data_IF_617914853497
#
_entry.id   IF_617914853497
#
_cell.length_a   1.000
_cell.length_b   1.000
_cell.length_c   1.000
_cell.angle_alpha   90.00
_cell.angle_beta   90.00
_cell.angle_gamma   90.00
#
_symmetry.space_group_name_H-M   'P 1'
#
loop_
_entity.id
_entity.type
_entity.pdbx_description
1 polymer ?
#
# COMPACT_ATOMS: atom_id res chain seq x y z
N UNK A 1 34.23 27.86 36.33
CA UNK A 1 33.25 28.96 35.50
C UNK A 1 32.07 28.52 34.81
N UNK A 2 31.17 28.43 35.29
CA UNK A 2 30.13 28.08 34.19
C UNK A 2 30.03 28.49 32.92
N UNK A 3 29.43 27.77 31.76
CA UNK A 3 29.49 28.31 30.46
C UNK A 3 28.84 30.06 30.43
N UNK A 4 27.50 30.04 31.38
CA UNK A 4 27.07 31.16 30.94
C UNK A 4 27.70 32.78 31.94
N UNK A 5 28.60 32.22 32.84
CA UNK A 5 29.59 33.23 33.09
C UNK A 5 30.33 33.59 32.79
N UNK A 6 30.89 32.84 31.62
CA UNK A 6 32.27 33.28 30.89
C UNK A 6 31.74 33.97 29.87
N UNK A 7 30.40 33.98 29.26
CA UNK A 7 29.67 34.85 28.29
C UNK A 7 29.63 36.30 28.85
N UNK A 8 29.17 36.32 30.39
CA UNK A 8 28.63 37.46 30.47
C UNK A 8 27.31 37.64 30.99
N UNK A 9 26.53 36.38 30.87
CA UNK A 9 24.75 36.42 31.02
C UNK A 9 24.67 35.35 32.09
N UNK A 10 22.99 35.61 32.28
CA UNK A 10 22.68 34.84 33.89
C UNK A 10 22.15 33.24 33.23
N UNK A 11 22.21 32.44 34.39
CA UNK A 11 22.10 30.79 34.08
C UNK A 11 21.05 31.06 33.65
N UNK A 12 19.80 31.21 33.64
CA UNK A 12 18.37 31.35 33.45
C UNK A 12 18.33 32.30 31.98
N UNK A 13 19.22 33.06 31.10
CA UNK A 13 19.26 33.46 30.25
C UNK A 13 18.84 33.00 28.89
N UNK A 14 17.47 32.99 27.87
CA UNK A 14 16.61 32.81 26.84
C UNK A 14 18.15 32.36 25.42
N UNK A 15 17.80 31.54 24.91
CA UNK A 15 18.72 31.16 23.65
C UNK A 15 18.78 32.41 22.50
N UNK A 16 17.98 33.57 22.85
CA UNK A 16 18.10 35.10 21.84
C UNK A 16 19.60 36.07 22.73
N UNK A 17 19.30 35.70 24.26
CA UNK A 17 20.13 36.09 25.16
C UNK A 17 21.75 35.89 24.71
N UNK A 18 21.60 34.60 25.25
CA UNK A 18 23.14 33.75 24.60
C UNK A 18 23.83 34.12 23.19
N UNK A 19 23.01 33.86 22.25
CA UNK A 19 23.45 34.38 21.03
C UNK A 19 23.56 36.00 20.76
N UNK A 20 23.40 37.04 21.38
CA UNK A 20 23.59 38.19 21.20
C UNK A 20 24.89 38.29 22.17
N UNK A 21 24.67 37.64 23.44
CA UNK A 21 26.23 37.76 24.23
C UNK A 21 27.04 37.18 23.09
N UNK A 22 27.61 36.22 22.55
CA UNK A 22 29.09 35.41 21.69
C UNK A 22 29.09 36.57 20.59
N UNK A 23 27.42 36.96 20.01
CA UNK A 23 27.99 38.29 19.25
C UNK A 23 28.54 39.26 19.27
N UNK A 24 28.55 39.87 20.26
CA UNK A 24 29.45 40.85 21.16
C UNK A 24 30.83 40.52 21.35
N UNK A 25 30.69 39.50 22.20
CA UNK A 25 31.91 39.18 22.52
C UNK A 25 33.00 38.77 20.90
N UNK A 26 32.41 37.97 19.92
CA UNK A 26 33.21 37.42 18.60
C UNK A 26 33.60 38.85 18.15
N UNK A 27 33.08 39.73 18.08
CA UNK A 27 33.62 41.65 17.56
C UNK A 27 34.92 41.78 18.20
N UNK A 28 35.17 41.18 18.95
CA UNK A 28 36.34 41.44 20.13
C UNK A 28 37.46 40.84 20.05
N UNK A 29 37.18 39.23 19.59
CA UNK A 29 37.85 38.06 19.68
C UNK A 29 38.07 38.08 17.90
N UNK A 30 38.78 38.43 16.82
CA UNK A 30 38.73 38.20 15.79
C UNK A 30 39.95 37.08 15.96
N UNK A 31 39.60 35.91 14.93
CA UNK A 31 39.96 34.52 14.52
C UNK A 31 41.36 34.65 14.09
N UNK A 32 41.75 35.74 13.85
CA UNK A 32 43.65 35.79 13.26
C UNK A 32 44.34 36.49 13.82
N UNK A 33 43.47 37.07 15.36
CA UNK A 33 44.96 37.56 16.07
C UNK A 33 44.85 36.09 17.41
N UNK A 34 43.75 35.51 17.86
CA UNK A 34 44.22 34.91 18.75
C UNK A 34 43.14 33.44 18.72
N UNK A 35 43.47 32.69 18.10
CA UNK A 35 42.42 31.13 17.32
C UNK A 35 42.36 30.94 18.96
N UNK A 36 42.80 30.64 19.99
CA UNK A 36 42.65 29.44 20.67
C UNK A 36 41.86 30.70 21.77
N UNK A 37 41.56 31.90 22.08
CA UNK A 37 40.88 32.47 22.50
C UNK A 37 39.25 32.48 21.71
N UNK A 38 39.65 32.03 21.10
CA UNK A 38 37.77 31.99 19.74
C UNK A 38 37.55 30.48 20.37
N UNK A 39 38.28 29.90 19.87
CA UNK A 39 37.88 28.05 20.34
C UNK A 39 36.99 28.10 21.35
N UNK A 40 37.98 29.07 22.57
CA UNK A 40 37.57 29.00 24.06
C UNK A 40 36.17 29.80 24.50
N UNK A 41 35.61 30.18 23.78
CA UNK A 41 34.58 31.14 23.86
C UNK A 41 33.49 30.12 22.46
N UNK A 42 34.04 29.91 21.82
CA UNK A 42 33.01 29.03 20.58
C UNK A 42 32.93 27.33 21.73
N UNK A 43 33.49 27.45 22.22
CA UNK A 43 32.96 26.13 23.24
C UNK A 43 31.96 26.96 24.41
N UNK A 44 32.55 27.73 25.34
CA UNK A 44 31.83 28.11 25.87
C UNK A 44 30.02 28.67 25.29
N UNK A 45 30.59 28.90 24.33
CA UNK A 45 28.75 29.14 23.21
C UNK A 45 28.16 28.16 23.26
N UNK A 46 28.36 27.00 22.26
CA UNK A 46 28.12 25.73 22.47
C UNK A 46 27.06 24.98 23.62
N UNK A 47 28.35 25.08 24.83
CA UNK A 47 28.16 24.65 26.06
C UNK A 47 26.93 25.23 26.86
N UNK A 48 26.84 26.71 26.75
CA UNK A 48 25.25 27.39 27.34
C UNK A 48 24.58 26.97 26.75
N UNK A 49 24.33 26.90 25.23
CA UNK A 49 23.03 26.13 24.21
C UNK A 49 22.75 24.78 24.74
N UNK A 50 23.53 24.23 25.18
CA UNK A 50 23.18 23.00 25.51
C UNK A 50 22.21 22.52 26.82
N UNK A 51 22.90 23.50 27.64
CA UNK A 51 22.36 23.48 29.24
C UNK A 51 20.53 24.29 29.22
N UNK A 52 20.38 24.74 28.23
CA UNK A 52 19.55 25.53 27.96
C UNK A 52 18.21 23.87 27.56
N UNK A 53 18.54 23.54 26.57
CA UNK A 53 18.33 22.52 25.55
C UNK A 53 18.11 21.68 26.79
N UNK A 54 18.93 21.06 27.42
CA UNK A 54 18.52 19.83 28.21
C UNK A 54 17.40 20.12 29.33
N UNK A 55 18.02 21.51 29.90
CA UNK A 55 16.92 22.11 30.68
C UNK A 55 15.22 22.21 30.45
N UNK A 56 15.24 22.08 29.46
CA UNK A 56 13.61 21.96 27.76
C UNK A 56 13.63 20.46 27.94
N UNK A 57 14.53 19.76 28.07
CA UNK A 57 14.61 17.87 27.49
C UNK A 57 13.84 17.33 29.25
N UNK A 58 14.37 17.89 30.20
CA UNK A 58 13.70 17.79 31.41
C UNK A 58 12.75 17.90 31.30
N UNK A 59 12.25 19.18 31.58
CA UNK A 59 11.16 19.74 31.84
C UNK A 59 9.97 18.70 30.71
N UNK A 60 10.44 18.58 30.07
CA UNK A 60 9.27 17.94 28.95
C UNK A 60 9.30 16.08 29.30
N UNK A 61 10.43 15.66 29.60
CA UNK A 61 10.52 14.08 30.12
C UNK A 61 9.42 14.18 31.03
N UNK A 62 9.47 15.16 32.34
CA UNK A 62 9.08 15.11 34.07
C UNK A 62 7.16 15.37 33.40
N UNK A 63 7.13 16.06 32.20
CA UNK A 63 5.69 16.55 31.88
C UNK A 63 5.32 14.97 31.03
N UNK A 64 5.77 14.76 30.44
CA UNK A 64 5.47 13.56 29.55
C UNK A 64 5.22 12.53 30.92
N UNK A 65 6.19 12.27 32.31
CA UNK A 65 6.06 10.94 32.73
C UNK A 65 4.70 11.26 33.58
N UNK A 66 4.76 12.66 34.33
CA UNK A 66 3.39 12.79 34.95
C UNK A 66 1.98 13.19 33.86
N UNK A 67 1.95 12.99 32.33
CA UNK A 67 0.63 12.81 31.91
C UNK A 67 0.41 11.34 32.05
N UNK A 68 1.47 10.15 31.93
CA UNK A 68 1.27 8.71 31.49
C UNK A 68 0.80 8.55 33.19
N UNK A 69 1.09 8.77 34.16
CA UNK A 69 0.94 8.48 35.68
C UNK A 69 -0.53 9.17 35.83
N UNK A 70 -0.89 9.90 35.74
CA UNK A 70 -2.60 10.80 35.41
C UNK A 70 -3.81 9.70 34.84
N UNK A 71 -2.86 8.86 33.61
CA UNK A 71 -4.49 8.15 33.18
C UNK A 71 -4.39 6.72 33.59
N UNK A 72 -3.53 6.63 34.93
CA UNK A 72 -3.76 4.64 35.33
C UNK A 72 -4.67 5.09 36.73
N UNK A 73 -5.19 6.73 36.89
CA UNK A 73 -6.08 6.73 38.20
C UNK A 73 -7.88 6.48 37.85
N UNK A 74 -7.87 6.29 37.04
CA UNK A 74 -9.27 6.23 36.61
C UNK A 74 -9.62 4.92 36.16
N UNK A 75 -10.14 4.12 37.65
CA UNK A 75 -11.07 3.11 36.85
C UNK A 75 -12.24 3.27 38.25
N UNK A 76 -13.31 3.16 37.80
CA UNK A 76 -14.96 3.28 38.29
C UNK A 76 -15.51 4.64 38.72
N UNK A 77 -16.48 4.71 37.46
CA UNK A 77 -17.79 3.94 37.29
C UNK A 77 -18.09 4.47 35.82
N UNK A 78 -19.37 3.12 35.70
CA UNK A 78 -19.93 3.29 34.22
C UNK A 78 -21.19 3.67 34.01
N UNK A 79 -21.45 4.35 32.81
CA UNK A 79 -22.74 4.01 32.13
C UNK A 79 -22.97 5.11 30.63
N UNK A 80 -23.32 4.31 29.68
CA UNK A 80 -23.91 4.66 28.68
C UNK A 80 -24.81 4.35 28.08
N UNK A 81 -26.26 4.85 27.19
CA UNK A 81 -25.78 6.16 26.19
C UNK A 81 -27.70 6.31 26.61
N UNK A 82 -28.22 6.94 24.88
CA UNK A 82 -27.58 7.96 24.34
C UNK A 82 -28.22 9.42 23.48
N UNK A 83 -27.52 10.21 22.63
CA UNK A 83 -28.30 10.78 21.50
C UNK A 83 -28.90 11.76 21.41
N UNK A 84 -29.27 12.89 21.46
CA UNK A 84 -29.90 14.19 20.17
C UNK A 84 -29.31 15.23 20.16
N UNK A 85 -29.36 15.80 19.12
CA UNK A 85 -29.39 17.01 17.88
C UNK A 85 -29.57 17.93 18.74
N UNK A 86 -29.02 19.50 18.35
CA UNK A 86 -29.26 20.43 17.89
C UNK A 86 -28.25 21.24 16.81
N UNK A 87 -28.84 21.55 15.97
CA UNK A 87 -27.94 22.79 15.18
C UNK A 87 -27.47 23.61 15.04
N UNK A 88 -26.97 24.67 14.78
CA UNK A 88 -26.86 25.93 13.79
C UNK A 88 -25.94 26.36 13.59
N UNK A 89 -25.97 26.34 12.03
CA UNK A 89 -25.90 27.35 10.87
C UNK A 89 -25.43 28.75 11.21
N UNK A 90 -24.42 29.57 10.66
CA UNK A 90 -24.21 31.06 10.08
C UNK A 90 -22.98 30.94 8.84
N UNK A 91 -22.80 30.90 7.95
CA UNK A 91 -23.21 32.23 6.77
C UNK A 91 -22.63 32.06 5.40
N UNK A 92 -22.99 31.87 4.69
CA UNK A 92 -22.49 32.09 3.22
C UNK A 92 -23.35 33.04 2.35
N UNK A 93 -21.94 33.97 1.72
CA UNK A 93 -22.25 34.96 0.56
C UNK A 93 -21.09 35.83 0.44
N UNK A 94 -19.99 35.76 -0.96
CA UNK A 94 -19.58 35.52 -2.07
C UNK A 94 -18.63 35.28 -2.83
N UNK A 95 -17.87 35.01 -3.68
CA UNK A 95 -18.47 34.76 -5.03
C UNK A 95 -17.52 34.38 -5.90
N UNK A 96 -18.18 33.17 -7.14
CA UNK A 96 -17.54 33.17 -8.47
C UNK A 96 -16.27 32.84 -9.38
N UNK A 97 -16.11 32.06 -9.66
CA UNK A 97 -16.22 31.60 -10.90
C UNK A 97 -14.62 31.14 -11.36
N UNK A 98 -14.85 30.13 -12.48
CA UNK A 98 -13.76 29.44 -13.53
C UNK A 98 -12.79 28.79 -13.04
N UNK A 99 -12.51 27.46 -13.23
CA UNK A 99 -12.12 26.80 -14.40
C UNK A 99 -10.72 26.85 -14.97
N UNK A 100 -9.66 25.56 -14.61
CA UNK A 100 -8.88 24.88 -15.91
C UNK A 100 -7.64 25.30 -16.01
N UNK A 101 -6.69 24.42 -16.07
CA UNK A 101 -5.56 24.26 -16.80
C UNK A 101 -4.33 24.77 -15.88
N UNK A 102 -3.62 23.56 -15.54
CA UNK A 102 -2.07 23.26 -15.75
C UNK A 102 -1.52 24.14 -15.47
N UNK A 103 -0.31 23.86 -15.00
CA UNK A 103 0.70 24.67 -14.60
C UNK A 103 2.50 24.71 -14.55
N UNK A 104 2.85 23.80 -15.60
CA UNK A 104 4.42 23.65 -15.20
C UNK A 104 5.19 24.73 -14.97
N UNK A 105 5.70 25.01 -13.35
CA UNK A 105 6.74 25.91 -13.42
C UNK A 105 8.06 26.00 -13.85
N UNK A 106 8.50 26.89 -15.08
CA UNK A 106 9.53 27.13 -15.24
C UNK A 106 10.42 27.74 -14.00
N UNK A 107 11.19 27.91 -13.56
CA UNK A 107 12.01 28.00 -12.44
C UNK A 107 13.43 29.06 -13.38
N UNK A 108 13.10 29.68 -13.82
CA UNK A 108 13.67 31.38 -14.00
C UNK A 108 14.37 31.19 -12.94
N UNK A 109 15.89 31.73 -12.87
CA UNK A 109 16.93 31.73 -11.87
C UNK A 109 17.80 32.52 -12.37
N UNK A 110 17.61 33.94 -13.35
CA UNK A 110 18.77 34.37 -13.96
C UNK A 110 19.42 35.07 -12.81
N UNK A 111 20.89 34.70 -12.58
CA UNK A 111 21.63 35.08 -12.20
C UNK A 111 22.94 35.52 -12.88
N UNK A 112 22.96 36.92 -13.29
CA UNK A 112 24.42 37.36 -13.92
C UNK A 112 25.06 37.50 -13.58
N UNK A 113 26.17 36.88 -12.98
CA UNK A 113 27.19 37.12 -12.31
C UNK A 113 28.38 36.74 -13.76
N UNK A 114 29.07 37.93 -14.67
CA UNK A 114 30.04 37.78 -15.33
C UNK A 114 31.09 38.03 -14.55
N UNK A 115 31.99 37.26 -14.37
CA UNK A 115 33.59 37.08 -13.67
C UNK A 115 34.85 36.56 -14.42
N UNK A 116 34.99 36.72 -15.90
CA UNK A 116 36.67 36.16 -16.01
C UNK A 116 37.66 35.86 -15.61
N UNK A 117 37.79 34.37 -15.11
CA UNK A 117 39.02 33.88 -14.63
C UNK A 117 39.27 32.31 -15.50
N UNK A 118 40.14 32.69 -16.47
CA UNK A 118 41.41 31.45 -16.36
C UNK A 118 41.30 30.13 -15.70
N UNK A 119 41.13 29.18 -15.93
CA UNK A 119 41.45 27.94 -15.34
C UNK A 119 40.98 26.61 -15.12
N UNK A 120 41.49 25.35 -15.74
CA UNK A 120 41.72 24.16 -15.15
C UNK A 120 40.39 23.42 -14.47
N UNK A 121 40.43 22.42 -15.20
CA UNK A 121 39.56 21.10 -15.30
C UNK A 121 38.72 21.04 -14.41
N UNK A 122 37.68 20.83 -13.96
CA UNK A 122 37.25 20.04 -13.07
C UNK A 122 35.98 19.27 -13.53
N UNK A 123 35.86 18.03 -13.80
CA UNK A 123 34.70 17.62 -14.07
C UNK A 123 33.67 17.02 -12.83
N UNK A 124 33.54 17.85 -12.23
CA UNK A 124 33.19 18.08 -11.05
C UNK A 124 31.17 17.89 -11.03
N UNK A 125 31.20 16.91 -10.45
CA UNK A 125 29.58 16.69 -10.51
C UNK A 125 28.60 17.46 -10.13
N UNK A 126 27.88 17.97 -10.81
CA UNK A 126 26.46 18.87 -10.59
C UNK A 126 25.36 17.98 -9.83
N UNK A 127 25.70 17.14 -9.03
CA UNK A 127 24.20 16.71 -8.18
C UNK A 127 23.56 17.74 -7.19
N UNK A 128 22.84 18.20 -7.62
CA UNK A 128 21.87 18.95 -6.33
C UNK A 128 21.97 18.07 -5.22
N UNK A 129 21.29 18.66 -4.41
CA UNK A 129 21.23 18.29 -2.84
C UNK A 129 19.89 17.12 -2.88
N UNK A 130 19.39 17.70 -3.03
CA UNK A 130 18.10 16.59 -2.96
C UNK A 130 18.19 15.32 -3.98
N UNK A 131 19.07 15.33 -5.13
CA UNK A 131 19.56 14.03 -6.09
C UNK A 131 20.93 13.31 -5.50
N UNK A 132 21.36 13.96 -4.34
CA UNK A 132 21.92 13.19 -3.50
C UNK A 132 21.34 12.40 -2.38
N UNK A 133 20.50 13.19 -1.80
CA UNK A 133 19.76 12.53 -0.49
C UNK A 133 18.78 11.62 -1.43
N UNK A 134 18.17 11.38 -2.38
CA UNK A 134 17.94 10.69 -3.62
C UNK A 134 18.61 9.56 -3.69
N UNK A 135 20.20 9.70 -3.55
CA UNK A 135 20.93 8.35 -4.35
C UNK A 135 21.29 7.84 -2.90
N UNK A 136 21.30 8.41 -2.30
CA UNK A 136 21.89 8.08 -0.86
C UNK A 136 21.13 6.72 -0.13
N UNK A 137 19.52 6.98 -0.63
CA UNK A 137 18.68 6.00 -0.05
C UNK A 137 18.41 5.21 -1.19
N UNK A 138 18.00 5.26 -2.64
CA UNK A 138 18.71 4.30 -3.62
C UNK A 138 19.37 3.41 -3.41
N UNK A 139 20.78 3.99 -2.96
CA UNK A 139 22.00 2.98 -2.63
C UNK A 139 21.77 2.00 -1.89
N UNK A 140 20.97 2.29 -0.33
CA UNK A 140 20.79 1.78 0.51
C UNK A 140 20.00 0.69 0.38
N UNK A 141 18.56 0.83 -0.58
CA UNK A 141 17.70 -0.23 -0.95
C UNK A 141 18.21 -1.26 -2.29
N UNK A 142 19.26 -0.83 -2.82
CA UNK A 142 19.73 -1.43 -3.64
C UNK A 142 21.28 -2.52 -3.80
N UNK A 143 22.12 -1.77 -2.25
CA UNK A 143 23.28 -2.57 -2.20
C UNK A 143 22.92 -3.62 -0.74
N UNK A 144 24.31 -4.18 -0.86
CA UNK A 144 24.31 -5.54 0.05
C UNK A 144 25.08 -4.09 1.24
N UNK A 145 24.83 -4.54 2.43
CA UNK A 145 25.12 -3.70 3.78
C UNK A 145 26.58 -3.34 3.80
N UNK A 146 27.63 -4.13 3.09
CA UNK A 146 28.80 -4.08 2.88
C UNK A 146 29.36 -3.11 2.06
N UNK A 147 28.30 -3.13 0.70
CA UNK A 147 28.71 -2.37 -0.61
C UNK A 147 28.47 -1.09 -0.53
N UNK A 148 27.12 -0.99 0.26
CA UNK A 148 26.37 0.30 0.75
C UNK A 148 27.52 0.96 1.50
N UNK A 149 28.17 0.58 2.48
CA UNK A 149 29.10 1.37 3.45
C UNK A 149 30.46 1.80 2.84
N UNK A 150 30.97 0.69 1.98
CA UNK A 150 31.81 0.91 1.17
C UNK A 150 31.44 2.72 0.18
N UNK A 151 30.17 2.16 -0.61
CA UNK A 151 29.63 3.20 -1.57
C UNK A 151 29.90 4.70 -0.67
N UNK A 152 29.42 4.61 0.49
CA UNK A 152 28.48 5.62 1.06
C UNK A 152 30.21 6.71 1.33
N UNK A 153 31.41 6.07 1.62
CA UNK A 153 32.35 6.08 2.11
C UNK A 153 33.01 6.62 1.16
N UNK A 154 32.98 5.78 -0.49
CA UNK A 154 33.63 6.35 -1.76
C UNK A 154 32.73 7.27 -2.58
N UNK A 155 31.79 8.10 -2.23
CA UNK A 155 30.53 8.47 -2.68
C UNK A 155 31.21 10.52 -3.04
N UNK A 156 31.94 11.01 -4.21
CA UNK A 156 32.53 12.10 -3.95
C UNK A 156 31.86 12.92 -3.26
N UNK A 157 30.39 12.90 -3.55
CA UNK A 157 29.78 14.64 -3.39
C UNK A 157 29.50 14.27 -1.51
N UNK A 158 29.34 13.54 -1.18
CA UNK A 158 29.57 13.37 0.41
C UNK A 158 30.93 14.07 0.96
N UNK A 159 32.00 14.00 0.99
CA UNK A 159 33.40 14.73 1.12
C UNK A 159 33.00 16.15 1.48
N UNK A 160 32.27 16.87 1.06
CA UNK A 160 31.96 18.37 1.29
C UNK A 160 31.21 17.96 2.25
N UNK A 161 32.30 18.81 4.18
CA UNK A 161 31.25 19.14 5.17
C UNK A 161 30.35 19.78 5.05
N UNK A 162 30.11 20.90 4.69
CA UNK A 162 29.11 21.64 4.04
C UNK A 162 27.75 21.18 2.85
N UNK A 163 27.95 19.86 2.23
CA UNK A 163 26.73 18.84 2.03
C UNK A 163 26.62 17.77 3.14
N UNK A 164 27.32 17.89 3.98
CA UNK A 164 27.04 16.58 4.69
C UNK A 164 26.17 17.36 5.43
N UNK A 165 26.17 18.25 6.66
CA UNK A 165 25.55 19.13 7.37
C UNK A 165 24.19 19.72 6.69
N UNK A 166 24.53 19.80 5.70
CA UNK A 166 22.84 20.69 4.83
C UNK A 166 22.07 19.66 4.67
N UNK A 167 22.29 18.45 4.51
CA UNK A 167 21.89 16.86 3.82
C UNK A 167 21.03 16.09 5.42
N UNK A 168 21.52 16.41 6.40
CA UNK A 168 21.80 15.31 7.85
C UNK A 168 20.75 15.81 8.61
N UNK A 169 19.78 17.37 8.56
CA UNK A 169 18.72 17.31 9.30
C UNK A 169 17.21 16.84 8.08
N UNK A 170 17.74 16.87 6.73
CA UNK A 170 16.63 16.46 5.91
C UNK A 170 16.22 15.06 5.35
N UNK A 171 17.42 14.39 5.70
CA UNK A 171 18.11 13.03 5.80
C UNK A 171 16.09 11.90 6.22
N UNK A 172 16.21 12.51 7.73
CA UNK A 172 15.04 11.85 8.30
C UNK A 172 13.94 11.97 7.79
N UNK A 173 13.50 13.02 6.99
CA UNK A 173 12.12 13.36 6.49
C UNK A 173 11.88 12.55 4.83
N UNK A 174 13.20 12.66 4.59
CA UNK A 174 13.57 12.12 3.31
C UNK A 174 13.23 10.32 3.20
N UNK A 175 13.82 9.66 4.43
CA UNK A 175 13.75 8.42 5.12
C UNK A 175 12.66 7.68 5.25
N UNK A 176 11.56 8.96 6.37
CA UNK A 176 10.14 8.67 6.33
C UNK A 176 9.33 8.35 5.50
N UNK A 177 9.50 9.27 4.13
CA UNK A 177 9.11 8.64 2.99
C UNK A 177 9.17 7.79 2.04
N UNK A 178 10.48 6.84 2.00
CA UNK A 178 10.91 6.28 1.34
C UNK A 178 10.39 4.98 1.75
N UNK A 179 10.71 4.05 1.13
CA UNK A 179 10.28 2.43 1.12
C UNK A 179 11.26 1.69 2.81
N UNK A 180 10.89 0.90 3.41
CA UNK A 180 11.50 0.29 4.30
C UNK A 180 13.15 0.28 4.19
N UNK A 181 14.02 0.75 5.03
CA UNK A 181 15.49 0.42 4.51
C UNK A 181 15.66 -1.06 5.85
N UNK A 182 16.56 -1.53 5.14
CA UNK A 182 16.97 -2.87 6.49
C UNK A 182 17.72 -1.71 7.31
N UNK A 183 17.40 -2.35 9.01
CA UNK A 183 18.30 -2.35 9.36
C UNK A 183 19.99 -1.79 9.74
N UNK A 184 20.59 -2.62 9.08
CA UNK A 184 22.20 -2.54 8.91
C UNK A 184 22.08 -0.67 7.82
N UNK A 185 21.32 -0.97 6.74
CA UNK A 185 21.87 0.60 5.97
C UNK A 185 21.22 1.91 6.43
N UNK A 186 19.96 1.78 7.28
CA UNK A 186 20.03 2.60 8.50
C UNK A 186 20.95 3.42 9.19
N UNK A 187 21.11 2.19 10.26
CA UNK A 187 22.16 2.55 10.84
C UNK A 187 23.42 3.10 10.28
N UNK A 188 23.94 2.19 9.08
CA UNK A 188 25.18 2.91 8.49
C UNK A 188 25.01 4.25 7.89
N UNK A 189 23.99 4.40 8.05
CA UNK A 189 23.05 6.38 7.80
C UNK A 189 23.66 7.27 8.70
N UNK A 190 22.93 6.70 9.62
CA UNK A 190 23.04 7.00 11.21
C UNK A 190 24.17 7.82 11.53
N UNK A 191 25.41 6.03 11.38
CA UNK A 191 26.07 5.90 12.31
C UNK A 191 28.01 7.62 10.78
N UNK A 192 27.47 7.56 9.61
CA UNK A 192 27.67 8.22 8.87
C UNK A 192 27.54 9.24 8.85
N UNK A 193 26.50 9.99 8.71
CA UNK A 193 25.83 11.90 8.78
C UNK A 193 25.83 11.91 10.40
N UNK A 194 25.97 11.16 11.24
CA UNK A 194 26.06 11.46 12.77
C UNK A 194 24.72 11.86 13.22
N UNK A 195 24.01 10.93 12.99
CA UNK A 195 22.29 11.64 12.89
C UNK A 195 22.11 11.84 14.50
N UNK A 196 22.64 10.65 15.51
CA UNK A 196 22.84 10.72 16.79
C UNK A 196 23.60 11.91 17.71
N UNK A 197 23.76 12.22 17.11
CA UNK A 197 24.64 13.45 17.83
C UNK A 197 23.79 14.60 18.07
N UNK A 198 24.27 15.14 19.02
CA UNK A 198 23.29 16.43 19.93
C UNK A 198 23.52 17.66 18.85
N UNK A 199 22.51 17.90 18.11
CA UNK A 199 22.60 19.06 17.20
C UNK A 199 22.56 19.26 16.18
N UNK A 200 22.75 18.15 15.18
CA UNK A 200 22.34 17.72 13.86
C UNK A 200 20.65 17.64 13.50
N UNK A 201 20.18 16.93 14.33
CA UNK A 201 18.79 17.11 14.27
C UNK A 201 17.94 17.90 15.21
N UNK A 202 16.51 18.23 14.69
CA UNK A 202 15.91 19.37 15.65
C UNK A 202 15.04 17.67 16.64
N UNK A 203 13.88 18.79 17.33
CA UNK A 203 13.44 17.29 17.81
C UNK A 203 12.22 16.78 16.91
N UNK A 204 12.20 17.09 15.91
CA UNK A 204 11.18 16.35 14.91
C UNK A 204 11.96 15.02 14.54
N UNK A 205 13.26 15.87 14.25
CA UNK A 205 14.72 14.64 13.20
C UNK A 205 14.70 13.33 14.31
N UNK A 206 14.83 13.69 15.69
CA UNK A 206 15.17 13.00 16.28
C UNK A 206 14.23 11.98 16.74
N UNK A 207 12.74 12.20 16.95
CA UNK A 207 11.28 11.63 17.06
C UNK A 207 11.24 11.09 15.60
N UNK A 208 11.70 11.31 14.40
CA UNK A 208 11.59 10.31 13.20
C UNK A 208 12.47 9.60 13.18
N UNK A 209 13.47 10.13 13.70
CA UNK A 209 14.68 8.90 13.73
C UNK A 209 14.41 7.70 14.22
N UNK A 210 14.01 7.87 15.66
CA UNK A 210 14.04 6.81 16.35
C UNK A 210 12.39 5.93 15.72
N UNK A 211 11.60 6.64 15.50
CA UNK A 211 10.19 5.73 14.56
C UNK A 211 10.82 5.02 13.41
N UNK A 212 11.99 5.60 13.07
CA UNK A 212 12.38 4.34 11.27
C UNK A 212 13.19 3.46 12.28
N UNK A 213 14.27 3.70 13.07
CA UNK A 213 14.51 2.38 14.09
C UNK A 213 13.81 1.28 13.93
N UNK A 214 12.60 2.01 14.83
CA UNK A 214 11.37 0.76 15.17
C UNK A 214 10.69 0.45 14.09
N UNK A 215 10.90 0.78 12.99
CA UNK A 215 9.97 0.13 12.31
C UNK A 215 10.76 -0.66 11.06
N UNK A 216 12.25 -0.34 10.66
CA UNK A 216 13.47 -1.10 10.56
C UNK A 216 13.55 -2.35 11.03
N UNK A 217 13.37 -2.48 12.78
CA UNK A 217 13.23 -3.40 13.34
C UNK A 217 12.87 -4.36 13.40
N UNK A 218 11.27 -4.00 12.67
CA UNK A 218 10.33 -5.17 12.20
C UNK A 218 10.49 -5.82 11.80
N UNK A 219 11.23 -7.47 11.90
CA UNK A 219 11.12 -8.24 11.13
C UNK A 219 9.68 -8.82 10.48
N UNK A 220 9.09 -8.27 9.76
CA UNK A 220 7.46 -8.30 9.04
C UNK A 220 7.47 -9.73 8.25
N UNK A 221 9.00 -10.01 7.39
CA UNK A 221 8.86 -11.91 7.34
C UNK A 221 8.65 -12.71 8.01
N UNK A 222 9.51 -12.43 9.44
CA UNK A 222 9.37 -13.61 10.65
C UNK A 222 7.51 -13.47 10.97
N UNK A 223 7.00 -12.19 11.02
CA UNK A 223 5.60 -11.40 11.45
C UNK A 223 4.74 -12.55 10.36
N UNK A 224 4.78 -12.27 9.07
CA UNK A 224 3.50 -13.19 8.15
C UNK A 224 3.96 -14.60 7.93
N UNK A 225 4.66 -15.38 8.40
CA UNK A 225 5.43 -16.68 8.80
C UNK A 225 5.02 -17.45 9.93
N UNK A 226 4.64 -16.83 10.82
CA UNK A 226 4.10 -16.85 12.14
C UNK A 226 2.28 -16.66 12.59
N UNK A 227 2.16 -15.76 11.19
CA UNK A 227 0.80 -15.34 11.04
C UNK A 227 0.28 -16.48 10.46
N UNK A 228 0.71 -16.79 9.29
CA UNK A 228 0.10 -17.91 8.24
C UNK A 228 0.59 -19.45 8.87
N UNK A 229 1.62 -19.44 10.05
CA UNK A 229 1.32 -20.68 11.10
C UNK A 229 0.57 -20.82 12.08
N UNK A 230 0.16 -19.96 12.42
CA UNK A 230 -1.11 -19.56 13.16
C UNK A 230 -3.29 -19.71 12.86
N UNK A 231 -2.75 -19.32 11.82
CA UNK A 231 -3.60 -19.31 10.82
C UNK A 231 -4.25 -20.98 10.12
N UNK A 232 -3.18 -21.49 9.55
CA UNK A 232 -2.90 -22.69 9.56
C UNK A 232 -3.86 -24.14 10.69
N UNK A 233 -3.53 -23.99 12.13
CA UNK A 233 -4.52 -24.50 12.97
C UNK A 233 -6.27 -24.13 13.28
N UNK A 234 -6.47 -22.97 12.23
CA UNK A 234 -7.94 -22.83 12.08
C UNK A 234 -8.73 -22.41 13.94
N UNK A 235 -7.69 -21.95 14.52
CA UNK A 235 -7.52 -21.47 16.08
C UNK A 235 -7.89 -19.91 15.83
N UNK A 236 -9.30 -19.51 16.37
CA UNK A 236 -9.26 -18.19 15.96
C UNK A 236 -8.97 -17.01 17.23
N UNK A 237 -9.02 -18.00 18.27
CA UNK A 237 -8.97 -16.85 19.79
C UNK A 237 -7.39 -17.63 20.28
N UNK A 238 -6.90 -18.35 19.49
CA UNK A 238 -5.19 -18.44 19.30
C UNK A 238 -4.45 -17.02 19.02
N UNK A 239 -5.47 -17.13 17.62
CA UNK A 239 -4.55 -15.86 16.55
C UNK A 239 -5.13 -14.62 17.07
N UNK A 240 -6.09 -14.14 17.81
CA UNK A 240 -6.14 -12.89 18.95
C UNK A 240 -5.89 -12.67 19.85
N UNK A 241 -5.27 -13.99 20.70
CA UNK A 241 -4.83 -13.93 21.65
C UNK A 241 -2.93 -13.60 21.09
N UNK A 242 -2.00 -14.19 20.78
CA UNK A 242 -1.14 -13.58 19.86
C UNK A 242 -1.20 -12.44 19.34
N UNK A 243 -2.02 -11.97 18.81
CA UNK A 243 -2.07 -10.74 17.70
C UNK A 243 -2.16 -9.56 19.14
N UNK A 244 -2.61 -9.54 20.29
CA UNK A 244 -2.75 -8.77 21.27
C UNK A 244 -1.74 -8.99 22.22
N UNK A 245 -0.53 -10.09 22.15
CA UNK A 245 0.55 -9.94 23.19
C UNK A 245 2.08 -9.63 22.04
N UNK A 246 1.56 -9.08 21.05
CA UNK A 246 2.99 -8.58 20.19
C UNK A 246 3.74 -7.67 20.31
N UNK A 247 4.57 -7.22 21.11
CA UNK A 247 5.49 -6.07 21.43
C UNK A 247 5.63 -5.00 20.00
N UNK A 248 5.07 -5.59 18.82
CA UNK A 248 5.05 -4.68 17.18
C UNK A 248 3.59 -3.96 17.22
N UNK A 249 2.52 -4.86 17.72
CA UNK A 249 1.78 -4.40 18.01
C UNK A 249 0.81 -3.53 19.19
N UNK A 250 1.86 -3.47 20.09
CA UNK A 250 1.05 -2.93 21.23
C UNK A 250 1.34 -1.59 21.12
N UNK A 251 2.66 -0.72 20.45
CA UNK A 251 2.65 0.78 20.03
C UNK A 251 1.73 0.75 18.53
N UNK A 252 0.84 2.01 19.15
CA UNK A 252 -0.20 2.04 17.96
C UNK A 252 0.38 2.73 16.28
N UNK A 253 1.70 3.43 16.55
CA UNK A 253 1.53 3.87 15.59
C UNK A 253 2.47 2.73 14.62
N UNK A 254 3.40 1.39 15.13
CA UNK A 254 3.59 0.32 14.41
C UNK A 254 2.24 -0.56 14.32
N UNK A 255 1.48 -0.72 14.88
CA UNK A 255 0.25 -1.55 14.04
C UNK A 255 0.10 -0.85 12.94
N UNK A 256 -0.58 0.44 12.71
CA UNK A 256 -0.61 1.09 11.61
C UNK A 256 0.47 1.16 10.71
N UNK A 257 1.10 0.76 11.11
CA UNK A 257 2.94 0.50 9.86
C UNK A 257 2.53 -0.87 9.96
N UNK A 258 2.61 -1.62 10.54
CA UNK A 258 2.46 -2.87 10.29
C UNK A 258 1.12 -3.92 9.51
N UNK A 259 0.01 -3.05 9.43
CA UNK A 259 -1.20 -3.08 8.99
C UNK A 259 -1.08 -2.66 7.62
N UNK A 260 -0.47 -1.64 7.43
CA UNK A 260 -0.11 -0.97 5.80
C UNK A 260 0.56 -2.19 5.03
N UNK A 261 1.74 -2.64 5.77
CA UNK A 261 2.36 -3.49 4.90
C UNK A 261 1.79 -4.94 4.69
N UNK A 262 0.99 -5.38 5.48
CA UNK A 262 0.06 -6.20 5.58
C UNK A 262 -1.20 -6.35 4.58
N UNK A 263 -1.81 -4.82 4.62
CA UNK A 263 -2.58 -4.51 3.05
C UNK A 263 -1.72 -4.90 1.96
N UNK A 264 -0.78 -4.46 2.04
CA UNK A 264 -0.22 -4.48 0.92
C UNK A 264 0.34 -5.62 0.22
N UNK A 265 0.81 -6.68 1.30
CA UNK A 265 1.12 -7.71 0.72
C UNK A 265 -0.12 -8.73 0.28
N UNK A 266 -1.17 -8.53 1.05
CA UNK A 266 -2.63 -9.10 0.53
C UNK A 266 -2.94 -8.65 -0.99
N UNK A 267 -2.53 -6.94 -0.93
CA UNK A 267 -3.32 -6.79 -2.00
C UNK A 267 -2.24 -7.19 -3.46
N UNK A 268 -1.01 -7.54 -3.13
CA UNK A 268 -0.38 -7.92 -4.30
C UNK A 268 -0.34 -9.14 -4.69
N UNK A 269 -1.08 -10.00 -3.77
CA UNK A 269 -1.64 -11.18 -4.20
C UNK A 269 -0.37 -12.06 -4.98
N UNK A 270 1.09 -11.99 -4.50
CA UNK A 270 1.76 -13.07 -5.41
C UNK A 270 1.93 -14.57 -4.78
N UNK A 271 0.71 -14.93 -5.58
CA UNK A 271 0.78 -16.53 -5.08
C UNK A 271 0.74 -17.03 -4.00
N UNK A 272 -0.88 -17.33 -3.85
CA UNK A 272 -1.58 -18.18 -2.32
C UNK A 272 -1.05 -17.46 -1.35
N UNK A 273 -1.36 -16.56 -0.96
CA UNK A 273 -1.18 -15.74 0.76
C UNK A 273 -2.60 -15.76 0.96
N UNK A 274 -3.58 -16.35 0.47
CA UNK A 274 -4.91 -16.16 1.21
C UNK A 274 -5.36 -16.69 2.48
N UNK A 275 -5.82 -15.98 3.49
CA UNK A 275 -6.02 -15.84 5.19
C UNK A 275 -7.26 -16.86 5.08
N UNK A 276 -7.79 -18.04 6.04
CA UNK A 276 -9.25 -18.03 5.92
C UNK A 276 -10.39 -16.78 6.55
N UNK A 277 -11.09 -17.23 5.82
CA UNK A 277 -12.08 -16.08 6.15
C UNK A 277 -12.33 -15.37 7.81
N UNK A 278 -12.06 -16.39 8.77
CA UNK A 278 -12.06 -15.76 10.17
C UNK A 278 -10.92 -15.35 10.22
N UNK A 279 -9.61 -15.73 10.04
CA UNK A 279 -8.66 -15.00 10.48
C UNK A 279 -8.80 -13.61 9.56
N UNK A 280 -8.99 -13.70 8.45
CA UNK A 280 -9.32 -12.29 7.59
C UNK A 280 -10.41 -11.05 8.64
N UNK A 281 -11.37 -11.93 8.95
CA UNK A 281 -12.13 -10.95 9.68
C UNK A 281 -11.43 -10.27 11.20
N UNK A 282 -10.84 -11.09 11.41
CA UNK A 282 -10.07 -10.86 13.01
C UNK A 282 -9.12 -9.91 12.78
N UNK A 283 -7.90 -10.00 11.58
CA UNK A 283 -7.23 -9.08 11.12
C UNK A 283 -7.63 -7.67 10.66
N UNK A 284 -9.04 -7.87 9.74
CA UNK A 284 -9.57 -6.58 9.58
C UNK A 284 -10.45 -5.71 10.97
N UNK A 285 -10.51 -6.34 11.66
CA UNK A 285 -11.01 -5.12 12.99
C UNK A 285 -9.98 -5.37 13.91
N UNK A 286 -8.66 -5.58 13.69
CA UNK A 286 -7.49 -5.68 14.61
C UNK A 286 -6.87 -4.29 14.11
N UNK A 287 -6.96 -4.30 12.75
CA UNK A 287 -6.22 -3.60 11.87
C UNK A 287 -6.60 -2.16 11.78
N UNK A 288 -8.17 -2.15 12.06
CA UNK A 288 -9.27 -1.07 11.57
C UNK A 288 -9.47 -0.86 10.27
N UNK A 289 -9.24 -2.23 9.65
CA UNK A 289 -9.57 -1.73 7.59
C UNK A 289 -11.21 -1.65 7.54
N UNK A 290 -11.37 -0.82 6.18
CA UNK A 290 -12.84 -0.80 6.24
C UNK A 290 -13.79 -1.85 6.39
N UNK A 291 -15.29 -2.27 6.66
CA UNK A 291 -15.82 -3.14 6.81
C UNK A 291 -16.23 -3.51 5.47
N UNK A 292 -16.41 -2.93 4.49
CA UNK A 292 -16.52 -3.32 3.17
C UNK A 292 -15.31 -3.16 2.30
N UNK A 293 -14.08 -3.65 2.77
CA UNK A 293 -12.95 -3.43 2.21
C UNK A 293 -12.76 -4.40 1.09
N UNK A 294 -12.60 -4.47 -0.39
CA UNK A 294 -12.10 -4.45 -1.77
C UNK A 294 -11.44 -6.32 -1.31
N UNK A 295 -10.71 -5.85 -0.26
CA UNK A 295 -9.36 -6.86 -0.14
C UNK A 295 -9.73 -8.00 0.75
N UNK A 296 -11.31 -7.88 1.56
CA UNK A 296 -11.84 -8.65 2.19
C UNK A 296 -12.64 -9.96 1.72
N UNK A 297 -13.15 -8.76 0.42
CA UNK A 297 -14.10 -9.89 -0.42
C UNK A 297 -13.14 -10.67 -1.53
N UNK A 298 -12.02 -10.34 -2.12
CA UNK A 298 -11.00 -10.59 -2.97
C UNK A 298 -10.25 -11.78 -1.94
N UNK A 299 -10.18 -11.53 -0.69
CA UNK A 299 -9.18 -12.88 0.04
C UNK A 299 -10.35 -14.42 0.28
N UNK A 300 -11.90 -13.70 0.25
CA UNK A 300 -12.77 -14.77 0.80
C UNK A 300 -13.01 -15.39 -0.32
N UNK A 301 -13.41 -14.41 -1.97
CA UNK A 301 -13.41 -15.41 -2.69
C UNK A 301 -12.45 -16.32 -3.30
N UNK A 302 -10.86 -15.86 -2.92
CA UNK A 302 -9.75 -16.55 -3.34
C UNK A 302 -9.41 -18.08 -2.65
N UNK A 303 -9.62 -17.54 -1.54
CA UNK A 303 -9.61 -18.72 -0.29
C UNK A 303 -10.90 -19.66 -0.17
N UNK A 304 -12.07 -19.51 -0.66
CA UNK A 304 -12.93 -20.20 -1.21
C UNK A 304 -12.75 -21.11 -2.92
N UNK A 305 -12.09 -20.23 -3.29
CA UNK A 305 -11.44 -20.86 -5.47
C UNK A 305 -10.45 -21.87 -4.59
N UNK A 306 -9.22 -21.42 -3.96
CA UNK A 306 -8.57 -22.48 -3.26
C UNK A 306 -8.79 -23.67 -2.73
N UNK A 307 -9.68 -23.47 -1.48
CA UNK A 307 -10.39 -24.68 -1.25
C UNK A 307 -11.59 -25.09 -1.67
N UNK A 308 -12.25 -24.96 -3.32
CA UNK A 308 -13.24 -25.64 -3.81
C UNK A 308 -14.37 -25.53 -3.13
N UNK A 309 -14.48 -24.80 -1.87
CA UNK A 309 -15.92 -24.56 -1.11
C UNK A 309 -16.77 -23.51 -2.05
N UNK A 310 -17.51 -24.35 -2.54
CA UNK A 310 -18.82 -23.63 -3.61
C UNK A 310 -19.86 -22.98 -2.49
N UNK A 311 -19.90 -23.53 -1.62
CA UNK A 311 -20.94 -23.32 -0.59
C UNK A 311 -20.92 -21.58 0.18
N UNK A 312 -19.51 -21.20 -0.01
CA UNK A 312 -19.01 -20.11 0.25
C UNK A 312 -19.52 -18.89 -1.03
N UNK A 313 -19.65 -19.56 -1.96
CA UNK A 313 -20.48 -18.62 -3.12
C UNK A 313 -22.22 -18.75 -3.54
N UNK A 314 -22.67 -19.59 -2.53
CA UNK A 314 -23.93 -20.09 -2.30
C UNK A 314 -24.44 -21.19 -3.16
N UNK A 315 -23.53 -21.99 -3.86
CA UNK A 315 -23.78 -22.77 -4.53
C UNK A 315 -23.43 -24.33 -3.62
N UNK A 316 -24.79 -24.99 -3.70
CA UNK A 316 -24.46 -26.59 -2.60
C UNK A 316 -24.00 -27.40 -3.32
N UNK A 317 -23.19 -27.08 -5.20
CA UNK A 317 -22.27 -28.55 -5.94
C UNK A 317 -21.22 -28.13 -5.98
N UNK A 318 -20.05 -28.74 -5.73
CA UNK A 318 -18.64 -28.34 -5.79
C UNK A 318 -18.22 -28.73 -6.85
N UNK A 319 -18.91 -28.97 -8.08
CA UNK A 319 -18.80 -29.14 -9.36
C UNK A 319 -19.01 -27.89 -10.08
N UNK A 320 -19.56 -26.86 -9.22
CA UNK A 320 -18.96 -25.47 -10.40
C UNK A 320 -18.26 -24.93 -10.17
N UNK A 321 -17.34 -25.09 -9.06
CA UNK A 321 -15.69 -24.41 -8.91
C UNK A 321 -14.44 -25.27 -9.82
N UNK A 322 -15.10 -26.80 -9.58
CA UNK A 322 -14.77 -27.75 -10.12
C UNK A 322 -14.22 -27.50 -12.33
N UNK A 323 -15.63 -27.10 -12.58
CA UNK A 323 -15.97 -26.63 -13.87
C UNK A 323 -15.15 -25.48 -14.56
N UNK A 324 -15.07 -24.67 -13.91
CA UNK A 324 -14.73 -23.01 -13.73
C UNK A 324 -13.35 -23.29 -13.45
N UNK A 325 -12.63 -24.11 -13.27
CA UNK A 325 -11.27 -24.28 -13.22
C UNK A 325 -10.27 -24.81 -14.17
N UNK A 326 -11.32 -25.70 -14.97
CA UNK A 326 -11.08 -26.83 -16.03
C UNK A 326 -10.60 -25.61 -17.38
N UNK A 327 -9.74 -26.61 -18.00
CA UNK A 327 -9.33 -25.50 -19.03
C UNK A 327 -10.43 -25.68 -20.31
N UNK A 328 -10.80 -24.69 -21.34
CA UNK A 328 -11.64 -24.15 -22.25
C UNK A 328 -12.19 -25.29 -23.09
N UNK A 329 -13.41 -26.00 -23.20
CA UNK A 329 -13.14 -27.22 -24.29
C UNK A 329 -14.65 -26.85 -24.78
N UNK A 330 -14.66 -26.27 -26.11
CA UNK A 330 -15.91 -26.06 -26.79
C UNK A 330 -17.50 -27.09 -26.75
N UNK A 331 -16.68 -28.32 -26.91
CA UNK A 331 -17.34 -29.27 -26.91
C UNK A 331 -17.94 -30.06 -25.38
N UNK A 332 -17.12 -29.85 -24.42
CA UNK A 332 -17.50 -29.71 -23.25
C UNK A 332 -18.44 -28.62 -22.24
N UNK A 333 -18.20 -27.86 -22.62
CA UNK A 333 -19.02 -26.38 -22.05
C UNK A 333 -20.24 -26.70 -23.07
N UNK A 334 -20.12 -27.06 -23.93
CA UNK A 334 -22.11 -27.28 -24.80
C UNK A 334 -22.44 -28.53 -24.39
N UNK A 335 -21.84 -29.42 -23.63
CA UNK A 335 -22.90 -30.99 -23.18
C UNK A 335 -22.99 -30.27 -22.10
N UNK A 336 -22.22 -29.62 -21.29
CA UNK A 336 -22.77 -28.79 -19.84
C UNK A 336 -23.55 -27.67 -19.88
N UNK A 337 -23.90 -27.13 -21.02
CA UNK A 337 -25.01 -26.62 -21.24
C UNK A 337 -25.78 -26.74 -21.54
N UNK A 338 -26.33 -27.97 -22.38
CA UNK A 338 -27.09 -28.98 -23.33
C UNK A 338 -27.62 -29.79 -21.39
N UNK A 339 -27.22 -30.47 -21.02
CA UNK A 339 -27.16 -31.51 -19.63
C UNK A 339 -27.98 -30.51 -18.71
N UNK A 340 -27.13 -29.65 -18.30
CA UNK A 340 -26.91 -29.48 -16.95
C UNK A 340 -26.80 -28.00 -17.22
N UNK A 341 -28.21 -27.66 -17.26
CA UNK A 341 -28.58 -25.68 -17.56
C UNK A 341 -28.08 -24.90 -16.30
N UNK A 342 -29.13 -25.64 -14.88
CA UNK A 342 -28.44 -24.88 -13.68
C UNK A 342 -26.82 -25.24 -13.58
N UNK A 343 -26.70 -26.06 -13.74
CA UNK A 343 -24.37 -25.82 -13.45
C UNK A 343 -24.14 -24.68 -14.05
N UNK A 344 -24.45 -24.39 -15.39
CA UNK A 344 -23.81 -23.38 -16.76
C UNK A 344 -24.38 -21.98 -15.95
N UNK A 345 -25.34 -21.65 -15.63
CA UNK A 345 -25.89 -20.81 -14.86
C UNK A 345 -25.17 -20.45 -13.69
N UNK A 346 -25.09 -21.44 -12.66
CA UNK A 346 -23.94 -20.78 -11.45
C UNK A 346 -22.48 -21.24 -11.53
N UNK A 347 -21.86 -21.45 -13.26
CA UNK A 347 -21.03 -21.40 -13.70
C UNK A 347 -20.75 -19.71 -14.22
N UNK A 348 -21.78 -19.17 -14.28
CA UNK A 348 -21.61 -17.95 -14.64
C UNK A 348 -21.69 -16.99 -13.84
N UNK A 349 -22.55 -16.97 -12.58
CA UNK A 349 -22.81 -16.28 -11.46
C UNK A 349 -21.35 -16.36 -10.65
N UNK A 350 -20.88 -17.11 -10.73
CA UNK A 350 -19.65 -17.57 -9.63
C UNK A 350 -18.38 -16.80 -10.76
N UNK A 351 -18.50 -16.97 -11.64
CA UNK A 351 -17.28 -15.96 -12.32
C UNK A 351 -17.49 -15.10 -12.20
N UNK A 352 -19.29 -14.53 -12.23
CA UNK A 352 -19.42 -12.84 -11.94
C UNK A 352 -18.92 -12.44 -10.84
N UNK A 353 -19.22 -13.03 -9.16
CA UNK A 353 -19.29 -12.76 -8.48
C UNK A 353 -17.51 -12.86 -8.18
N UNK A 354 -16.49 -13.51 -8.88
CA UNK A 354 -14.77 -13.89 -8.53
C UNK A 354 -14.77 -12.05 -9.33
N UNK A 355 -15.14 -11.55 -10.48
CA UNK A 355 -14.66 -11.05 -11.07
C UNK A 355 -14.92 -9.88 -10.93
N UNK A 356 -15.75 -9.05 -9.90
CA UNK A 356 -16.68 -8.77 -8.95
C UNK A 356 -16.14 -8.09 -7.73
N UNK A 357 -15.78 -9.20 -7.10
CA UNK A 357 -14.48 -9.14 -5.56
C UNK A 357 -12.85 -8.96 -6.35
N UNK A 358 -12.42 -9.94 -7.06
CA UNK A 358 -10.97 -9.40 -7.86
C UNK A 358 -11.05 -8.66 -8.75
N UNK A 359 -11.53 -7.48 -9.19
CA UNK A 359 -11.52 -6.65 -10.26
C UNK A 359 -11.44 -7.79 -11.42
N UNK A 360 -10.46 -8.87 -11.82
CA UNK A 360 -10.21 -9.45 -12.97
C UNK A 360 -10.32 -10.68 -12.55
N UNK A 361 -10.50 -11.67 -13.31
CA UNK A 361 -10.65 -13.12 -13.48
C UNK A 361 -9.08 -13.48 -12.58
N UNK A 362 -9.21 -14.59 -11.88
CA UNK A 362 -7.83 -14.96 -11.30
C UNK A 362 -7.16 -15.80 -12.11
N UNK A 363 -6.05 -15.90 -12.13
CA UNK A 363 -5.02 -16.34 -13.36
C UNK A 363 -5.35 -17.63 -13.21
N UNK A 364 -5.65 -19.01 -12.22
CA UNK A 364 -6.22 -20.18 -11.93
C UNK A 364 -7.26 -20.17 -12.94
N UNK A 365 -8.11 -19.36 -13.71
CA UNK A 365 -9.41 -19.63 -14.15
C UNK A 365 -9.03 -19.09 -15.49
N UNK A 366 -9.90 -19.70 -16.72
CA UNK A 366 -9.57 -19.63 -18.33
C UNK A 366 -10.42 -18.89 -18.56
N UNK A 367 -10.07 -17.49 -18.83
CA UNK A 367 -11.22 -16.47 -19.12
C UNK A 367 -12.13 -16.68 -20.41
N UNK A 368 -11.99 -17.83 -21.15
CA UNK A 368 -12.78 -18.29 -22.31
C UNK A 368 -13.71 -19.48 -21.75
N UNK A 369 -13.91 -19.62 -20.50
CA UNK A 369 -14.73 -20.60 -20.28
C UNK A 369 -15.69 -20.03 -19.21
N UNK A 370 -15.27 -18.82 -19.00
CA UNK A 370 -16.32 -18.09 -18.09
C UNK A 370 -16.91 -17.47 -18.57
N UNK A 371 -16.37 -16.82 -19.93
CA UNK A 371 -17.15 -15.97 -20.96
C UNK A 371 -18.09 -17.00 -22.23
N UNK A 372 -17.96 -18.21 -21.71
CA UNK A 372 -19.11 -19.05 -22.84
C UNK A 372 -20.40 -19.13 -22.06
N UNK A 373 -20.05 -19.27 -20.53
CA UNK A 373 -21.34 -19.42 -19.66
C UNK A 373 -21.72 -18.15 -19.39
N UNK A 374 -21.33 -17.51 -19.39
CA UNK A 374 -21.56 -15.83 -19.17
C UNK A 374 -22.43 -15.17 -19.95
N UNK A 375 -21.89 -15.41 -21.22
CA UNK A 375 -22.74 -15.68 -22.72
C UNK A 375 -24.27 -16.05 -22.46
N UNK A 376 -24.09 -17.83 -22.31
CA UNK A 376 -25.09 -18.06 -22.48
C UNK A 376 -26.35 -17.92 -21.10
N UNK A 377 -26.04 -17.19 -19.98
CA UNK A 377 -26.22 -16.95 -18.86
C UNK A 377 -27.33 -15.71 -19.53
N UNK A 378 -26.43 -14.98 -20.35
CA UNK A 378 -27.33 -13.51 -20.89
C UNK A 378 -28.10 -14.11 -21.86
N UNK A 379 -29.86 -13.41 -20.82
CA UNK A 379 -30.97 -13.53 -21.39
C UNK A 379 -31.10 -12.84 -23.30
N UNK A 380 -30.48 -11.77 -23.28
CA UNK A 380 -30.48 -11.00 -25.00
C UNK A 380 -29.49 -11.61 -25.46
N UNK A 381 -28.51 -12.76 -25.52
CA UNK A 381 -27.36 -13.61 -26.32
C UNK A 381 -28.14 -13.77 -27.37
N UNK A 382 -28.12 -13.56 -28.40
CA UNK A 382 -28.35 -14.19 -29.81
C UNK A 382 -27.34 -15.08 -31.08
N UNK A 383 -26.33 -15.18 -29.89
CA UNK A 383 -25.07 -16.16 -30.49
C UNK A 383 -25.33 -17.32 -31.10
N UNK A 384 -24.01 -18.04 -32.51
CA UNK A 384 -24.60 -19.35 -32.78
C UNK A 384 -24.55 -20.95 -31.69
N UNK A 385 -23.80 -20.28 -30.47
CA UNK A 385 -23.84 -20.86 -29.12
C UNK A 385 -24.89 -21.46 -28.82
N UNK A 386 -26.13 -20.69 -28.65
CA UNK A 386 -27.02 -20.58 -27.85
C UNK A 386 -27.97 -21.71 -28.88
N UNK A 387 -28.38 -21.02 -30.27
CA UNK A 387 -28.83 -22.07 -31.04
C UNK A 387 -28.47 -23.47 -31.18
N UNK A 388 -26.80 -23.53 -31.19
CA UNK A 388 -26.50 -24.95 -30.73
C UNK A 388 -27.15 -25.74 -29.68
N UNK A 389 -26.97 -25.08 -28.61
CA UNK A 389 -27.64 -25.97 -27.26
C UNK A 389 -28.91 -25.58 -27.30
N UNK A 390 -29.70 -25.02 -28.31
CA UNK A 390 -31.13 -25.72 -28.30
C UNK A 390 -31.51 -26.51 -29.46
N UNK A 391 -30.35 -26.67 -30.87
CA UNK A 391 -30.60 -28.46 -31.60
C UNK A 391 -30.11 -29.16 -30.28
N UNK A 392 -29.06 -28.90 -30.20
CA UNK A 392 -28.73 -30.37 -29.42
C UNK A 392 -29.99 -30.89 -28.07
N UNK A 393 -30.56 -29.65 -27.99
CA UNK A 393 -31.68 -30.39 -27.25
C UNK A 393 -33.27 -30.36 -27.57
N UNK A 394 -33.45 -29.86 -28.56
CA UNK A 394 -34.48 -30.96 -29.17
C UNK A 394 -33.65 -32.05 -29.73
N UNK A 395 -32.86 -32.30 -30.41
CA UNK A 395 -32.19 -33.67 -30.96
C UNK A 395 -32.15 -34.69 -29.93
N UNK A 396 -31.99 -34.29 -28.64
CA UNK A 396 -31.74 -35.45 -27.65
C UNK A 396 -33.57 -35.26 -26.77
N UNK A 397 -34.13 -34.62 -27.35
CA UNK A 397 -36.04 -35.33 -27.10
C UNK A 397 -36.16 -35.86 -28.07
N UNK A 398 -35.90 -35.49 -29.58
CA UNK A 398 -36.52 -36.14 -30.59
C UNK A 398 -35.57 -37.82 -30.77
N UNK A 399 -34.48 -37.96 -30.38
CA UNK A 399 -34.02 -38.92 -30.16
C UNK A 399 -34.64 -40.45 -29.92
N UNK A 400 -35.09 -40.37 -28.71
CA UNK A 400 -35.77 -41.30 -27.96
C UNK A 400 -37.33 -41.69 -29.26
N UNK A 401 -38.07 -40.00 -29.30
CA UNK A 401 -39.17 -40.31 -29.96
C UNK A 401 -39.07 -40.62 -31.65
N UNK A 402 -38.33 -40.58 -32.06
CA UNK A 402 -37.39 -40.96 -33.08
C UNK A 402 -37.67 -42.82 -33.32
N UNK A 403 -37.36 -43.64 -32.13
CA UNK A 403 -37.72 -44.74 -31.74
C UNK A 403 -39.03 -45.56 -31.86
N UNK A 404 -39.70 -44.63 -31.22
CA UNK A 404 -41.28 -45.05 -30.94
C UNK A 404 -42.14 -44.26 -31.87
N UNK A 405 -41.55 -43.41 -32.81
CA UNK A 405 -42.90 -43.07 -33.56
C UNK A 405 -42.13 -43.02 -35.08
N UNK A 406 -43.21 -42.83 -36.28
CA UNK A 406 -42.88 -42.49 -37.74
C UNK A 406 -42.29 -40.94 -37.44
N UNK A 407 -41.21 -40.95 -38.71
CA UNK A 407 -40.36 -40.21 -39.01
C UNK A 407 -40.99 -38.63 -39.51
N UNK A 408 -41.94 -38.51 -39.73
CA UNK A 408 -43.03 -37.24 -40.58
C UNK A 408 -43.84 -36.62 -38.85
N UNK A 409 -44.19 -37.72 -38.15
CA UNK A 409 -44.46 -37.20 -36.80
C UNK A 409 -43.33 -36.48 -35.90
N UNK A 410 -42.87 -37.44 -35.66
CA UNK A 410 -40.94 -36.83 -35.24
C UNK A 410 -40.69 -35.38 -35.48
N UNK A 411 -40.14 -34.64 -36.42
CA UNK A 411 -40.75 -34.15 -37.96
C UNK A 411 -41.10 -32.57 -37.00
N UNK A 412 -42.47 -32.83 -37.68
CA UNK A 412 -43.16 -32.06 -36.87
C UNK A 412 -43.57 -31.57 -35.34
N UNK A 413 -43.37 -32.47 -34.29
CA UNK A 413 -42.82 -32.53 -33.11
C UNK A 413 -41.83 -31.46 -32.84
N UNK A 414 -40.76 -31.70 -33.30
CA UNK A 414 -39.38 -31.25 -33.34
C UNK A 414 -39.57 -29.51 -34.55
N UNK A 415 -40.00 -29.35 -34.64
CA UNK A 415 -40.73 -27.86 -35.47
C UNK A 415 -41.37 -26.99 -34.66
N UNK A 416 -42.42 -27.65 -33.92
CA UNK A 416 -43.11 -26.91 -32.83
C UNK A 416 -42.10 -26.88 -31.74
N UNK A 417 -41.51 -27.23 -31.39
CA UNK A 417 -40.55 -27.51 -29.76
C UNK A 417 -39.58 -26.39 -30.52
N UNK A 418 -38.95 -26.52 -31.72
CA UNK A 418 -38.28 -25.09 -31.96
C UNK A 418 -38.61 -23.76 -31.90
N UNK A 419 -40.03 -24.36 -32.88
CA UNK A 419 -40.74 -22.35 -32.47
C UNK A 419 -41.13 -22.39 -31.39
N UNK A 420 -41.41 -23.17 -30.35
CA UNK A 420 -41.88 -22.83 -29.13
C UNK A 420 -40.61 -21.81 -28.11
N UNK A 421 -39.62 -22.72 -28.34
CA UNK A 421 -38.33 -22.15 -27.92
C UNK A 421 -37.97 -20.98 -28.73
N UNK A 422 -38.29 -20.44 -29.43
CA UNK A 422 -37.74 -19.22 -30.16
C UNK A 422 -39.08 -18.35 -29.87
N UNK A 423 -40.11 -19.01 -29.69
CA UNK A 423 -40.98 -17.74 -28.77
C UNK A 423 -40.92 -17.23 -27.40
N UNK A 424 -40.42 -18.12 -27.12
CA UNK A 424 -40.21 -18.29 -25.74
C UNK A 424 -39.10 -17.49 -25.35
N UNK A 425 -38.05 -17.63 -25.75
CA UNK A 425 -36.69 -16.40 -26.25
C UNK A 425 -36.93 -15.26 -26.68
N UNK A 426 -37.89 -14.50 -27.67
CA UNK A 426 -38.48 -13.46 -27.85
C UNK A 426 -39.43 -12.87 -26.69
N UNK A 427 -40.17 -13.40 -26.25
CA UNK A 427 -40.53 -13.06 -25.34
C UNK A 427 -40.01 -12.62 -24.23
N UNK A 428 -38.56 -13.62 -23.47
CA UNK A 428 -37.62 -13.51 -22.81
C UNK A 428 -36.77 -12.18 -22.84
N UNK A 429 -36.61 -11.82 -24.02
CA UNK A 429 -35.47 -11.02 -24.59
C UNK A 429 -36.10 -9.53 -24.54
N UNK A 430 -37.75 -9.65 -24.71
CA UNK A 430 -38.44 -7.99 -24.55
C UNK A 430 -38.71 -7.88 -23.11
N UNK A 431 -39.26 -8.80 -22.38
CA UNK A 431 -40.33 -8.60 -21.29
C UNK A 431 -39.04 -8.70 -20.26
N UNK A 432 -37.67 -9.84 -20.14
CA UNK A 432 -36.63 -10.57 -19.21
C UNK A 432 -36.24 -8.92 -18.72
N UNK A 433 -36.47 -8.59 -17.45
CA UNK A 433 -34.79 -7.89 -16.84
C UNK A 433 -33.88 -9.18 -16.51
N UNK A 434 -32.91 -8.90 -17.23
CA UNK A 434 -31.67 -10.02 -17.37
C UNK A 434 -30.04 -9.29 -16.62
N UNK A 435 -28.96 -9.83 -15.77
CA UNK A 435 -27.84 -9.47 -15.64
C UNK A 435 -27.38 -8.80 -16.98
N UNK A 436 -26.82 -7.89 -16.81
CA UNK A 436 -25.68 -6.58 -17.68
C UNK A 436 -24.97 -7.85 -18.35
N UNK A 437 -24.83 -7.69 -20.03
CA UNK A 437 -24.18 -8.05 -20.70
C UNK A 437 -22.90 -7.74 -20.26
N UNK A 438 -21.77 -9.67 -20.54
CA UNK A 438 -20.15 -9.73 -20.04
C UNK A 438 -19.23 -8.99 -20.56
N UNK A 439 -18.97 -7.76 -20.43
CA UNK A 439 -17.78 -6.88 -20.84
C UNK A 439 -16.73 -8.19 -21.80
N UNK A 440 -16.40 -7.77 -22.83
CA UNK A 440 -15.11 -8.20 -23.31
C UNK A 440 -13.82 -8.01 -22.70
N UNK A 441 -13.28 -9.27 -23.10
CA UNK A 441 -11.98 -9.15 -22.38
C UNK A 441 -11.07 -8.25 -23.30
N UNK A 442 -10.55 -6.95 -22.24
CA UNK A 442 -9.98 -6.09 -22.65
C UNK A 442 -8.44 -7.10 -22.74
N UNK A 443 -7.98 -7.17 -24.10
CA UNK A 443 -6.89 -8.07 -24.15
C UNK A 443 -5.31 -6.99 -23.35
N UNK A 444 -5.09 -7.49 -22.48
CA UNK A 444 -3.58 -7.52 -21.12
C UNK A 444 -3.05 -6.70 -22.24
N UNK A 445 -2.96 -5.30 -21.58
CA UNK A 445 -2.02 -4.69 -22.27
C UNK A 445 -0.72 -5.28 -22.74
N UNK A 446 0.02 -5.23 -24.00
CA UNK A 446 1.09 -6.26 -23.86
C UNK A 446 2.16 -5.15 -23.34
N UNK A 447 2.55 -5.45 -22.27
CA UNK A 447 3.78 -5.18 -21.94
C UNK A 447 4.91 -4.93 -23.00
N UNK A 448 5.53 -3.86 -23.48
CA UNK A 448 6.45 -3.90 -24.28
C UNK A 448 7.52 -4.58 -23.48
N UNK A 449 7.48 -5.76 -24.75
CA UNK A 449 9.19 -6.35 -24.25
C UNK A 449 10.32 -5.38 -24.17
N UNK A 450 10.40 -5.43 -23.10
CA UNK A 450 11.68 -5.21 -22.18
C UNK A 450 12.81 -5.47 -22.69
N UNK A 451 13.13 -6.74 -23.74
CA UNK A 451 14.23 -6.91 -24.10
C UNK A 451 14.62 -6.83 -25.62
N UNK A 452 15.29 -5.72 -25.88
CA UNK A 452 15.39 -5.39 -27.59
C UNK A 452 16.10 -4.03 -27.37
N UNK A 453 16.72 -3.53 -26.41
CA UNK A 453 17.62 -2.42 -26.67
C UNK A 453 18.98 -3.06 -26.17
N UNK A 454 19.94 -3.64 -26.87
CA UNK A 454 21.35 -3.68 -27.52
C UNK A 454 21.99 -4.58 -28.85
N UNK A 455 21.97 -3.65 -29.58
CA UNK A 455 22.89 -3.81 -30.67
C UNK A 455 23.72 -2.97 -31.27
N UNK A 456 24.29 -2.63 -30.63
CA UNK A 456 25.76 -1.08 -31.67
C UNK A 456 26.24 -1.40 -32.32
N UNK A 457 25.90 -0.93 -33.63
CA UNK A 457 26.61 -0.66 -34.85
C UNK A 457 27.57 0.44 -35.02
#
# INVERSE_FOLDING_TARGET
MTPHQRLGVEQDADERAIKRAYARALRRTRPDEDAQAFQTLHEAYQAALSMLRQAEYERWLQESEAESEQDESVEDCGDAPPASAAESRVDASSAAAADDATFAGHNDNDNDNDGDGDGDGDDRIELSIDQIGNAVILGALRLSPGDYEAWLREFPPLYSLYVKDVIAPQLPRALAQAPQLPSAQLEAIVRFFDLDALGTLDTQGHWLLHRLRQRSGVDFGAFLAELRERCAHRNPESLRNWLMYREEVRDPDLRDYVGALLYRELEAGRGASTLPPDAMQLVCEFFAYPENDPLRLRNNALWALTHEDARAFGHPSPKVVEELKRPYSPWRALRVATLQSELSRAVARLGGQLRQACGELPASIDPRQYLFHARLAYRGYWGPWRWAVYLLRTALVLLPLCWFTDLELAASCAGGVLLAQVGWLAYDSLFGHGPAPPRPIRPAAREPDADSADDPA
#
